data_IF_346241438149
#
_entry.id   IF_346241438149
#
_cell.length_a   1.000
_cell.length_b   1.000
_cell.length_c   1.000
_cell.angle_alpha   90.00
_cell.angle_beta   90.00
_cell.angle_gamma   90.00
#
_symmetry.space_group_name_H-M   'P 1'
#
loop_
_entity.id
_entity.type
_entity.pdbx_description
1 polymer ?
#
# COMPACT_ATOMS: atom_id res chain seq x y z
N UNK A 1 -6.12 13.61 -42.74
CA UNK A 1 -7.56 13.07 -41.72
C UNK A 1 -7.78 12.26 -41.16
N UNK A 2 -7.78 11.06 -41.54
CA UNK A 2 -8.11 9.31 -40.60
C UNK A 2 -7.32 8.87 -40.19
N UNK A 3 -5.75 9.41 -40.29
CA UNK A 3 -4.91 8.46 -39.70
C UNK A 3 -4.77 9.47 -38.11
N UNK A 4 -5.29 10.99 -37.73
CA UNK A 4 -5.18 11.73 -37.34
C UNK A 4 -6.29 11.13 -36.31
N UNK A 5 -7.36 10.46 -36.93
CA UNK A 5 -8.27 10.17 -36.16
C UNK A 5 -8.11 8.85 -35.32
N UNK A 6 -7.25 8.09 -36.02
CA UNK A 6 -6.98 6.49 -35.58
C UNK A 6 -6.12 7.15 -33.60
N UNK A 7 -5.14 8.10 -34.35
CA UNK A 7 -3.82 8.11 -33.28
C UNK A 7 -4.99 8.79 -32.31
N UNK A 8 -6.11 9.52 -32.39
CA UNK A 8 -6.59 10.09 -31.40
C UNK A 8 -7.66 8.27 -30.70
N UNK A 9 -8.07 8.24 -31.77
CA UNK A 9 -8.89 6.93 -31.30
C UNK A 9 -8.54 5.67 -30.35
N UNK A 10 -7.04 5.58 -30.92
CA UNK A 10 -5.87 4.81 -30.04
C UNK A 10 -5.71 5.60 -29.01
N UNK A 11 -5.27 6.17 -28.47
CA UNK A 11 -5.07 7.49 -27.48
C UNK A 11 -5.82 7.44 -26.54
N UNK A 12 -7.31 7.95 -26.51
CA UNK A 12 -8.32 7.91 -25.79
C UNK A 12 -8.52 6.24 -25.48
N UNK A 13 -8.78 5.14 -26.34
CA UNK A 13 -8.68 3.78 -25.89
C UNK A 13 -8.16 3.31 -24.58
N UNK A 14 -6.50 3.56 -24.97
CA UNK A 14 -5.35 3.49 -24.17
C UNK A 14 -5.76 3.68 -23.16
N UNK A 15 -5.91 5.03 -22.85
CA UNK A 15 -6.32 6.20 -21.84
C UNK A 15 -7.48 5.61 -20.78
N UNK A 16 -8.67 5.01 -21.50
CA UNK A 16 -10.33 4.50 -20.85
C UNK A 16 -9.48 3.35 -20.22
N UNK A 17 -8.84 2.58 -21.50
CA UNK A 17 -8.82 0.64 -21.14
C UNK A 17 -7.66 0.95 -19.65
N UNK A 18 -6.94 1.53 -19.65
CA UNK A 18 -5.93 2.31 -18.43
C UNK A 18 -6.66 2.33 -17.42
N UNK A 19 -6.99 3.55 -16.95
CA UNK A 19 -7.86 3.97 -15.96
C UNK A 19 -9.02 2.65 -15.59
N UNK A 20 -9.56 2.26 -16.34
CA UNK A 20 -10.69 0.72 -15.76
C UNK A 20 -9.48 -0.34 -15.32
N UNK A 21 -8.10 -0.53 -16.04
CA UNK A 21 -7.28 -1.77 -15.51
C UNK A 21 -7.03 -1.28 -14.01
N UNK A 22 -6.47 0.26 -13.71
CA UNK A 22 -5.80 0.43 -12.57
C UNK A 22 -6.76 0.59 -11.19
N UNK A 23 -8.39 0.93 -11.78
CA UNK A 23 -9.20 0.86 -10.54
C UNK A 23 -9.78 -0.86 -10.19
N UNK A 24 -9.91 -1.92 -10.98
CA UNK A 24 -9.52 -2.81 -10.83
C UNK A 24 -8.76 -3.70 -9.90
N UNK A 25 -7.20 -3.15 -9.79
CA UNK A 25 -6.15 -3.29 -8.97
C UNK A 25 -6.42 -2.40 -7.78
N UNK A 26 -6.71 -1.49 -7.93
CA UNK A 26 -6.90 -0.36 -6.62
C UNK A 26 -8.52 0.50 -6.27
N UNK A 27 -9.52 -0.54 -6.14
CA UNK A 27 -10.43 -0.10 -5.60
C UNK A 27 -10.58 0.65 -4.68
N UNK A 28 -9.18 1.17 -3.77
CA UNK A 28 -9.08 1.98 -2.70
C UNK A 28 -8.30 3.31 -2.29
N UNK A 29 -8.18 3.87 -3.90
CA UNK A 29 -7.62 4.88 -4.13
C UNK A 29 -7.80 6.39 -3.62
N UNK A 30 -8.96 6.39 -3.13
CA UNK A 30 -9.43 7.41 -2.01
C UNK A 30 -10.55 6.51 -0.65
N UNK A 31 -9.25 6.02 -0.06
CA UNK A 31 -9.97 5.38 1.17
C UNK A 31 -11.08 6.57 2.28
N UNK A 32 -12.31 6.04 1.76
CA UNK A 32 -13.22 6.89 2.50
C UNK A 32 -12.75 6.53 4.41
N UNK A 33 -12.86 7.79 4.93
CA UNK A 33 -13.18 7.33 6.45
C UNK A 33 -14.05 8.14 7.12
N UNK A 34 -15.15 6.63 8.12
CA UNK A 34 -16.06 7.47 8.69
C UNK A 34 -15.66 7.71 10.36
N UNK A 35 -15.88 8.75 11.18
CA UNK A 35 -15.93 9.07 12.56
C UNK A 35 -16.54 8.10 13.48
N UNK A 36 -16.87 7.59 14.12
CA UNK A 36 -17.63 7.17 14.97
C UNK A 36 -16.94 7.01 16.46
N UNK A 37 -17.98 7.86 17.45
CA UNK A 37 -17.32 8.45 18.47
C UNK A 37 -16.28 8.82 18.38
N UNK A 38 -15.07 8.44 19.35
CA UNK A 38 -13.29 8.75 19.15
C UNK A 38 -13.01 8.10 18.51
N UNK A 39 -13.40 7.32 17.67
CA UNK A 39 -12.68 6.31 16.87
C UNK A 39 -12.69 6.39 15.10
N UNK A 40 -11.55 6.41 14.25
CA UNK A 40 -11.87 6.82 12.64
C UNK A 40 -11.58 5.22 12.55
N UNK A 41 -12.69 5.01 11.25
CA UNK A 41 -12.72 3.69 10.66
C UNK A 41 -12.39 3.83 9.09
N UNK A 42 -11.57 2.75 8.67
CA UNK A 42 -11.58 3.44 7.11
C UNK A 42 -11.99 1.97 6.89
N UNK A 43 -12.66 1.76 5.54
CA UNK A 43 -13.17 0.20 4.78
C UNK A 43 -13.10 0.20 3.45
N UNK A 44 -12.18 -0.86 3.51
CA UNK A 44 -11.30 -0.90 2.07
C UNK A 44 -12.13 -2.10 1.42
N UNK A 45 -12.07 -2.41 0.19
CA UNK A 45 -12.43 -3.34 -0.73
C UNK A 45 -11.89 -3.93 -1.13
N UNK A 46 -11.95 -5.15 -0.95
CA UNK A 46 -11.41 -5.97 -1.22
C UNK A 46 -11.41 -6.15 -3.36
N UNK A 47 -10.21 -6.12 -3.79
CA UNK A 47 -9.97 -5.77 -5.52
C UNK A 47 -9.72 -7.56 -6.33
N UNK A 48 -10.33 -7.45 -7.47
CA UNK A 48 -10.60 -8.79 -8.33
C UNK A 48 -9.36 -10.32 -7.77
N UNK A 49 -8.23 -9.65 -7.16
CA UNK A 49 -7.25 -11.26 -7.28
C UNK A 49 -7.29 -11.37 -5.93
N UNK A 50 -8.26 -10.45 -4.35
CA UNK A 50 -8.76 -10.96 -3.17
C UNK A 50 -7.90 -10.30 -2.48
N UNK A 51 -7.31 -8.99 -2.81
CA UNK A 51 -6.28 -8.24 -2.26
C UNK A 51 -7.22 -6.93 -1.92
N UNK A 52 -6.50 -6.53 -0.41
CA UNK A 52 -6.48 -5.32 -0.37
C UNK A 52 -5.16 -4.44 -0.37
N UNK A 53 -5.89 -3.25 -1.41
CA UNK A 53 -4.94 -2.26 -2.19
C UNK A 53 -5.51 -0.98 -1.86
N UNK A 54 -4.36 -0.06 -1.20
CA UNK A 54 -5.05 0.89 -1.03
C UNK A 54 -4.41 2.31 -1.08
N UNK A 55 -4.38 3.44 -1.08
CA UNK A 55 -3.36 4.35 -0.96
C UNK A 55 -3.78 4.62 -0.17
N UNK A 56 -2.02 5.76 0.07
CA UNK A 56 -1.84 6.19 1.64
C UNK A 56 -0.66 6.98 1.55
N UNK A 57 -0.20 7.38 2.59
CA UNK A 57 1.31 8.17 3.03
C UNK A 57 2.03 7.27 3.54
N UNK A 58 3.84 7.38 3.73
CA UNK A 58 4.83 7.23 4.08
C UNK A 58 5.40 8.55 4.55
N UNK A 59 5.69 9.16 5.62
CA UNK A 59 6.53 10.14 6.08
C UNK A 59 5.99 10.94 4.94
N UNK A 60 4.48 11.52 4.66
CA UNK A 60 3.46 12.28 3.85
C UNK A 60 4.12 12.30 2.28
N UNK A 61 4.59 11.22 1.90
CA UNK A 61 4.88 10.41 0.82
C UNK A 61 3.59 9.54 0.06
N UNK A 62 2.94 10.19 -0.49
CA UNK A 62 2.01 9.13 -1.41
C UNK A 62 2.50 7.53 -1.79
N UNK A 63 2.11 6.98 -1.63
CA UNK A 63 2.37 5.24 -2.04
C UNK A 63 1.50 4.40 -1.97
N UNK A 64 1.40 3.76 -2.78
CA UNK A 64 0.33 2.62 -2.62
C UNK A 64 0.26 0.99 -1.48
N UNK A 65 -0.21 0.66 -0.88
CA UNK A 65 -0.17 -0.40 0.38
C UNK A 65 -0.61 -1.32 -0.47
N UNK A 66 -0.44 -2.85 -0.21
CA UNK A 66 -1.06 -4.18 -0.30
C UNK A 66 -1.76 -4.93 1.43
N UNK A 67 -2.18 -4.44 2.01
CA UNK A 67 -2.68 -5.23 3.30
C UNK A 67 -2.44 -6.43 3.42
N UNK A 68 -0.66 -7.14 3.99
CA UNK A 68 -0.58 -7.98 4.46
C UNK A 68 0.03 -8.52 5.69
N UNK A 69 -0.97 -9.51 6.50
CA UNK A 69 -0.96 -9.80 7.64
C UNK A 69 -0.06 -11.43 8.00
N UNK A 70 0.97 -11.69 6.77
CA UNK A 70 1.84 -12.85 6.93
C UNK A 70 3.04 -11.53 7.02
N UNK A 71 3.68 -10.85 6.90
CA UNK A 71 4.50 -9.81 7.08
C UNK A 71 4.56 -9.25 8.40
N UNK A 72 5.80 -9.46 8.82
CA UNK A 72 6.02 -8.71 10.64
C UNK A 72 5.99 -7.29 10.62
N UNK A 73 6.96 -6.70 9.40
CA UNK A 73 6.93 -5.49 9.55
C UNK A 73 6.43 -5.19 7.85
N UNK A 74 6.68 -3.55 7.76
CA UNK A 74 6.50 -3.23 6.34
C UNK A 74 6.95 -3.36 5.45
N UNK A 75 6.93 -4.10 4.39
CA UNK A 75 8.21 -4.42 3.71
C UNK A 75 7.97 -3.56 2.37
N UNK A 76 8.78 -2.31 2.43
CA UNK A 76 9.07 -1.14 1.46
C UNK A 76 10.07 -1.90 0.06
N UNK A 77 9.63 -2.02 -1.09
CA UNK A 77 10.55 -2.02 -2.27
C UNK A 77 12.26 -1.10 -2.43
N UNK A 78 13.44 -2.23 -2.19
CA UNK A 78 14.52 -1.07 -1.86
C UNK A 78 14.86 0.56 -2.41
N UNK A 79 14.62 0.47 -3.91
CA UNK A 79 14.75 1.28 -4.76
C UNK A 79 13.42 2.39 -4.56
N UNK A 80 12.96 2.55 -3.29
CA UNK A 80 11.75 3.53 -2.62
C UNK A 80 12.47 4.12 -1.82
N UNK A 81 13.69 3.90 -1.53
CA UNK A 81 14.21 4.20 -0.39
C UNK A 81 14.94 6.07 -0.43
N UNK A 82 14.87 6.37 -1.08
CA UNK A 82 15.77 7.67 -1.27
C UNK A 82 14.27 8.64 -1.83
N UNK A 83 13.21 7.98 -2.74
CA UNK A 83 12.39 8.87 -2.85
C UNK A 83 11.12 8.84 -1.53
N UNK A 84 11.36 8.01 -0.61
CA UNK A 84 10.83 8.26 0.90
C UNK A 84 11.68 8.16 2.14
N UNK A 85 12.63 9.34 1.78
CA UNK A 85 13.96 9.57 2.60
C UNK A 85 13.96 8.54 3.49
N UNK A 86 13.90 7.32 3.56
CA UNK A 86 14.20 6.56 4.67
C UNK A 86 15.85 5.87 4.65
N UNK A 87 16.24 6.27 5.74
CA UNK A 87 17.58 5.28 5.89
C UNK A 87 17.73 4.56 7.21
N UNK A 88 18.89 3.74 6.42
CA UNK A 88 18.55 2.39 7.12
C UNK A 88 19.38 2.55 8.62
N UNK A 89 19.06 1.35 9.24
CA UNK A 89 19.06 1.58 10.34
C UNK A 89 20.16 0.14 11.02
N UNK A 90 19.98 -0.77 9.76
CA UNK A 90 20.66 -2.24 9.86
C UNK A 90 20.50 -3.11 9.15
N UNK A 91 20.35 -4.47 9.36
CA UNK A 91 20.00 -5.46 8.44
C UNK A 91 19.15 -6.85 9.28
N UNK A 92 18.83 -7.36 8.61
CA UNK A 92 18.08 -8.28 9.07
C UNK A 92 17.58 -9.33 7.87
N UNK A 93 17.51 -10.47 8.32
CA UNK A 93 16.61 -11.88 7.34
C UNK A 93 15.52 -11.73 7.07
N UNK A 94 14.39 -11.72 6.09
CA UNK A 94 13.65 -11.82 5.65
C UNK A 94 12.80 -12.95 4.83
N UNK A 95 11.98 -13.74 5.79
CA UNK A 95 11.34 -14.86 4.79
C UNK A 95 10.36 -14.23 4.24
N UNK A 96 10.34 -14.45 3.15
CA UNK A 96 9.34 -14.23 1.55
C UNK A 96 9.33 -15.18 0.61
N UNK A 97 8.09 -15.62 0.09
CA UNK A 97 7.56 -16.27 -0.85
C UNK A 97 8.69 -16.77 -1.94
N UNK A 98 9.47 -16.01 -1.82
CA UNK A 98 10.54 -16.39 -2.79
C UNK A 98 12.03 -16.96 -1.98
N UNK A 99 11.82 -17.25 -0.98
CA UNK A 99 13.02 -17.37 0.01
C UNK A 99 13.47 -16.49 0.76
N UNK A 100 14.43 -16.95 1.68
CA UNK A 100 14.96 -16.23 2.82
C UNK A 100 16.05 -15.24 2.10
N UNK A 101 15.85 -13.34 1.89
CA UNK A 101 16.77 -12.11 1.69
C UNK A 101 17.33 -11.83 2.33
N UNK A 102 18.20 -10.77 2.44
CA UNK A 102 18.61 -9.74 3.63
C UNK A 102 17.85 -8.74 3.08
N UNK A 103 17.21 -8.03 3.99
CA UNK A 103 16.95 -6.44 4.10
C UNK A 103 17.30 -5.75 5.04
N UNK A 104 17.55 -3.98 4.61
CA UNK A 104 17.99 -3.49 5.20
C UNK A 104 16.65 -2.99 5.89
N UNK A 105 17.07 -2.50 7.59
CA UNK A 105 16.21 -2.19 8.68
C UNK A 105 16.09 -0.26 8.50
N UNK A 106 14.65 0.01 8.78
CA UNK A 106 14.21 1.05 8.78
C UNK A 106 13.02 1.43 9.59
N UNK A 107 12.92 2.44 10.03
CA UNK A 107 11.72 3.14 10.94
C UNK A 107 10.81 4.62 10.06
N UNK A 108 9.45 4.00 10.07
CA UNK A 108 8.66 5.61 9.55
C UNK A 108 8.01 6.25 10.44
N UNK A 109 8.04 7.41 10.29
CA UNK A 109 7.70 8.54 11.12
C UNK A 109 6.21 8.58 11.22
N UNK A 110 5.88 8.01 10.19
CA UNK A 110 3.87 8.03 10.29
C UNK A 110 3.95 7.22 8.78
N UNK A 111 2.68 6.06 9.35
CA UNK A 111 2.22 5.85 8.13
C UNK A 111 0.54 6.12 8.19
N UNK A 112 -0.21 6.39 6.98
CA UNK A 112 -1.39 7.09 7.04
C UNK A 112 -1.94 6.31 6.24
N UNK A 113 -3.61 5.67 5.96
CA UNK A 113 -4.39 5.27 5.70
C UNK A 113 -5.79 5.74 5.43
N UNK A 114 -6.20 6.85 4.62
CA UNK A 114 -7.48 7.54 4.80
C UNK A 114 -7.04 8.98 5.96
N UNK A 115 -7.92 8.52 7.20
CA UNK A 115 -7.59 9.60 8.25
C UNK A 115 -7.08 8.94 9.52
N UNK A 116 -6.79 7.29 9.27
CA UNK A 116 -5.71 6.98 10.03
C UNK A 116 -3.99 7.27 10.07
N UNK A 117 -3.65 7.60 10.76
CA UNK A 117 -2.37 7.88 11.12
C UNK A 117 -1.42 6.88 12.14
N UNK A 118 -0.70 6.17 11.78
CA UNK A 118 -0.06 5.16 12.56
C UNK A 118 1.58 5.69 12.99
N UNK A 119 1.97 5.71 14.06
CA UNK A 119 3.35 6.34 14.10
C UNK A 119 4.54 5.55 14.75
N UNK A 120 5.55 5.25 14.19
CA UNK A 120 6.90 4.86 14.91
C UNK A 120 6.92 3.32 14.73
N UNK A 121 6.24 3.34 13.26
CA UNK A 121 6.41 1.70 12.08
C UNK A 121 7.81 1.35 11.92
N UNK A 122 7.97 0.30 12.67
CA UNK A 122 9.13 -0.70 11.93
C UNK A 122 8.93 -1.17 10.44
N UNK A 123 10.26 -0.84 9.38
CA UNK A 123 10.13 -1.30 8.29
C UNK A 123 11.19 -1.76 7.48
N UNK A 124 11.20 -2.76 6.27
CA UNK A 124 12.19 -3.04 6.06
C UNK A 124 12.71 -2.69 4.46
N UNK A 125 13.62 -2.47 4.15
CA UNK A 125 14.32 -1.90 2.64
C UNK A 125 14.56 -3.45 2.01
N UNK A 126 13.73 -3.92 1.28
CA UNK A 126 13.74 -5.52 0.46
C UNK A 126 14.18 -5.43 -1.31
N UNK A 127 15.34 -5.70 -1.03
CA UNK A 127 16.58 -5.95 -2.69
C UNK A 127 15.40 -6.85 -3.16
N UNK A 128 14.38 -7.74 -3.06
CA UNK A 128 13.72 -8.41 -3.59
C UNK A 128 12.25 -8.22 -4.24
N UNK A 129 12.00 -7.23 -4.13
CA UNK A 129 10.94 -6.34 -4.33
C UNK A 129 11.49 -5.57 -5.85
N UNK A 130 10.64 -5.73 -6.69
CA UNK A 130 10.58 -5.35 -7.82
C UNK A 130 9.61 -3.69 -8.64
N UNK A 131 8.67 -3.88 -7.84
CA UNK A 131 7.25 -3.17 -8.23
C UNK A 131 7.58 -2.17 -7.30
N UNK A 132 6.20 -1.37 -7.23
CA UNK A 132 6.01 0.14 -6.64
C UNK A 132 5.45 -0.03 -5.46
N UNK A 133 4.70 -1.26 -5.11
CA UNK A 133 3.60 -1.43 -4.32
C UNK A 133 4.37 -2.10 -2.89
N UNK A 134 4.09 -1.62 -1.42
CA UNK A 134 4.33 -1.55 -0.32
C UNK A 134 3.38 -2.29 0.35
N UNK A 135 3.65 -3.43 0.98
CA UNK A 135 3.76 -4.76 2.28
C UNK A 135 3.38 -3.79 3.42
N UNK A 136 1.67 -3.63 3.72
CA UNK A 136 1.62 -3.38 5.43
C UNK A 136 1.48 -4.70 6.17
N UNK A 137 2.57 -4.64 6.84
CA UNK A 137 2.39 -5.87 7.71
C UNK A 137 2.25 -5.38 9.03
N UNK A 138 2.07 -6.48 9.62
CA UNK A 138 2.26 -6.51 11.11
C UNK A 138 2.14 -5.51 12.37
N UNK A 139 3.40 -4.70 12.20
CA UNK A 139 3.95 -3.77 12.57
C UNK A 139 3.24 -2.67 12.82
N UNK A 140 2.52 -2.66 11.56
CA UNK A 140 1.16 -1.43 11.61
C UNK A 140 -0.38 -2.04 12.22
N UNK A 141 -0.71 -3.20 11.62
CA UNK A 141 -1.87 -3.94 11.71
C UNK A 141 -2.36 -4.18 13.50
N UNK A 142 -1.11 -4.27 14.09
CA UNK A 142 -1.13 -4.49 15.63
C UNK A 142 -1.75 -3.11 16.44
N UNK A 143 -1.80 -2.10 15.70
CA UNK A 143 -1.86 -0.69 16.27
C UNK A 143 -3.15 -0.43 15.60
N UNK A 144 -4.24 -1.19 15.33
CA UNK A 144 -5.23 -0.97 14.91
C UNK A 144 -6.14 -2.05 15.07
N UNK A 145 -7.68 -2.00 15.33
CA UNK A 145 -8.99 -2.94 15.57
C UNK A 145 -8.65 -3.48 13.91
N UNK A 146 -8.69 -4.82 13.34
CA UNK A 146 -9.41 -4.79 12.01
C UNK A 146 -9.75 -5.92 12.35
N UNK A 147 -10.90 -6.09 11.15
CA UNK A 147 -11.40 -7.44 11.05
C UNK A 147 -11.99 -7.25 9.30
N UNK A 148 -12.22 -8.56 8.92
CA UNK A 148 -12.89 -8.46 7.53
C UNK A 148 -14.30 -9.29 7.96
N UNK A 149 -14.92 -8.72 6.71
CA UNK A 149 -16.37 -9.40 6.61
C UNK A 149 -16.73 -9.11 5.18
N UNK A 150 -16.69 -10.05 4.80
CA UNK A 150 -16.77 -10.60 2.80
C UNK A 150 -15.89 -10.03 2.08
N UNK A 151 -16.03 -9.33 1.29
CA UNK A 151 -15.14 -8.36 0.70
C UNK A 151 -14.69 -6.92 1.49
N UNK A 152 -15.04 -7.12 2.76
CA UNK A 152 -14.36 -5.42 3.00
C UNK A 152 -13.54 -6.30 4.12
N UNK A 153 -12.37 -5.11 4.47
CA UNK A 153 -11.47 -5.36 5.30
C UNK A 153 -11.80 -3.70 6.16
N UNK A 154 -12.27 -3.73 7.67
CA UNK A 154 -12.23 -2.69 8.34
C UNK A 154 -11.13 -2.58 9.25
N UNK A 155 -10.69 -1.07 9.13
CA UNK A 155 -9.69 -0.86 9.98
C UNK A 155 -10.02 0.30 11.03
N UNK A 156 -9.49 -0.05 12.16
CA UNK A 156 -10.00 1.34 13.21
C UNK A 156 -9.35 1.30 13.84
N UNK A 157 -9.12 2.70 14.29
CA UNK A 157 -8.02 3.19 15.93
C UNK A 157 -8.66 2.61 17.33
N UNK A 158 -7.63 2.10 17.96
CA UNK A 158 -7.93 1.61 19.01
C UNK A 158 -8.69 3.06 20.06
#
# INVERSE_FOLDING_TARGET
MYILAWICGLGLLTFVFGDLLDRQENPNREPESVRIDNQTEVRLKQNRAGHYVTAGTINGVPVEFMIDTGATDVAIPAHLQERLGLLPTGSALAQTANGVVRVARTELNSVSIGDITVHNVRANLNPGMNGEQILLGMSVLKQLEFTQRGEWLILRTL
#
